data_IF_267969560011
#
_entry.id   IF_267969560011
#
_cell.length_a   1.000
_cell.length_b   1.000
_cell.length_c   1.000
_cell.angle_alpha   90.00
_cell.angle_beta   90.00
_cell.angle_gamma   90.00
#
_symmetry.space_group_name_H-M   'P 1'
#
loop_
_entity.id
_entity.type
_entity.pdbx_description
1 polymer ?
#
# COMPACT_ATOMS: atom_id res chain seq x y z
N UNK A 1 -13.70 -6.98 -10.51
CA UNK A 1 -13.57 -5.59 -10.89
C UNK A 1 -14.39 -5.14 -9.36
N UNK A 2 -15.55 -5.08 -9.02
CA UNK A 2 -16.26 -5.06 -7.64
C UNK A 2 -15.28 -5.17 -6.58
N UNK A 3 -15.02 -6.46 -6.24
CA UNK A 3 -14.72 -6.93 -5.37
C UNK A 3 -13.03 -6.87 -5.51
N UNK A 4 -12.09 -6.89 -6.10
CA UNK A 4 -11.07 -6.73 -6.45
C UNK A 4 -10.58 -5.22 -6.14
N UNK A 5 -11.05 -4.28 -6.39
CA UNK A 5 -11.39 -2.17 -6.21
C UNK A 5 -11.88 -2.16 -4.85
N UNK A 6 -12.62 -3.23 -3.97
CA UNK A 6 -12.89 -2.65 -2.80
C UNK A 6 -12.09 -3.73 -1.71
N UNK A 7 -11.54 -4.08 -2.21
CA UNK A 7 -10.40 -5.39 -1.26
C UNK A 7 -9.18 -4.08 -1.01
N UNK A 8 -8.99 -3.48 -2.42
CA UNK A 8 -7.70 -2.57 -2.41
C UNK A 8 -7.88 -1.28 -1.46
N UNK A 9 -9.54 -0.48 -1.34
CA UNK A 9 -9.96 0.42 -0.73
C UNK A 9 -9.63 0.45 0.35
N UNK A 10 -10.15 -0.95 0.68
CA UNK A 10 -10.30 -1.57 2.72
C UNK A 10 -8.45 -1.91 3.19
N UNK A 11 -7.86 -2.28 2.05
CA UNK A 11 -6.37 -2.59 2.08
C UNK A 11 -5.59 -1.14 2.36
N UNK A 12 -6.50 -0.09 2.07
CA UNK A 12 -5.77 1.34 2.47
C UNK A 12 -5.39 1.83 1.09
N UNK A 13 -5.27 1.62 -0.03
CA UNK A 13 -4.42 1.73 -1.52
C UNK A 13 -5.23 3.37 -1.56
N UNK A 14 -4.57 3.89 -2.06
CA UNK A 14 -5.32 5.21 -2.87
C UNK A 14 -6.13 5.10 -3.91
N UNK A 15 -7.32 6.10 -3.84
CA UNK A 15 -8.25 6.35 -5.06
C UNK A 15 -7.42 6.29 -6.45
N UNK A 16 -6.37 6.99 -6.48
CA UNK A 16 -5.62 7.33 -7.70
C UNK A 16 -4.54 6.24 -8.17
N UNK A 17 -4.53 5.50 -7.94
CA UNK A 17 -3.66 4.05 -7.32
C UNK A 17 -4.57 2.91 -8.14
N UNK A 18 -5.44 2.86 -7.45
CA UNK A 18 -6.68 2.00 -8.09
C UNK A 18 -7.16 2.15 -9.04
N UNK A 19 -7.30 3.68 -9.48
CA UNK A 19 -7.80 4.01 -10.88
C UNK A 19 -6.89 4.11 -11.80
N UNK A 20 -5.52 4.16 -11.31
CA UNK A 20 -4.66 3.95 -12.70
C UNK A 20 -4.31 2.34 -13.28
N UNK A 21 -4.61 1.57 -12.07
CA UNK A 21 -4.66 -0.21 -12.09
C UNK A 21 -5.80 -0.46 -12.71
N UNK A 22 -6.58 0.18 -12.30
CA UNK A 22 -8.04 -0.51 -13.07
C UNK A 22 -8.35 0.16 -14.74
N UNK A 23 -7.17 1.21 -14.80
CA UNK A 23 -7.77 1.42 -16.47
C UNK A 23 -8.67 2.76 -15.96
N UNK A 24 -9.22 3.20 -15.02
CA UNK A 24 -10.66 3.78 -15.12
C UNK A 24 -9.95 5.21 -14.57
N UNK A 25 -11.18 6.22 -14.62
CA UNK A 25 -11.22 7.34 -14.21
C UNK A 25 -11.18 7.49 -12.27
N UNK A 26 -10.12 8.46 -12.08
CA UNK A 26 -11.13 8.52 -10.26
C UNK A 26 -12.12 8.77 -10.07
N UNK A 27 -12.91 9.79 -10.88
CA UNK A 27 -14.38 10.47 -10.56
C UNK A 27 -15.04 8.99 -10.85
N UNK A 28 -14.40 8.20 -11.66
CA UNK A 28 -15.66 6.80 -11.84
C UNK A 28 -15.25 6.07 -10.55
N UNK A 29 -14.37 5.53 -9.88
CA UNK A 29 -13.77 5.57 -8.72
C UNK A 29 -14.50 5.61 -7.88
N UNK A 30 -14.80 7.08 -7.53
CA UNK A 30 -15.32 7.85 -6.30
C UNK A 30 -17.19 7.87 -6.74
N UNK A 31 -17.28 7.89 -7.65
CA UNK A 31 -19.19 7.29 -7.90
C UNK A 31 -18.91 5.75 -7.59
N UNK A 32 -18.22 4.93 -7.75
CA UNK A 32 -18.36 3.08 -7.45
C UNK A 32 -18.36 2.87 -5.88
N UNK A 33 -17.73 4.04 -5.45
CA UNK A 33 -17.57 3.83 -3.73
C UNK A 33 -18.78 4.72 -3.10
N UNK A 34 -19.24 5.53 -3.66
CA UNK A 34 -20.13 5.78 -3.27
C UNK A 34 -21.75 4.89 -3.29
N UNK A 35 -21.72 4.53 -4.51
CA UNK A 35 -22.63 4.06 -4.75
C UNK A 35 -22.18 1.82 -4.19
N UNK A 36 -21.08 1.46 -3.87
CA UNK A 36 -21.22 0.81 -2.74
C UNK A 36 -21.24 0.66 -1.51
N UNK A 37 -21.73 1.81 -0.75
CA UNK A 37 -20.98 2.29 0.35
C UNK A 37 -20.13 1.59 1.19
N UNK A 38 -18.73 2.05 0.49
CA UNK A 38 -16.89 1.88 0.61
C UNK A 38 -17.03 2.79 1.71
N UNK A 39 -17.01 3.08 2.63
CA UNK A 39 -16.42 3.69 3.88
C UNK A 39 -15.15 4.49 3.67
N UNK A 40 -15.52 5.67 2.87
CA UNK A 40 -13.87 6.53 2.91
C UNK A 40 -12.89 6.45 4.14
N UNK A 41 -12.34 5.58 4.34
CA UNK A 41 -11.60 6.34 5.67
C UNK A 41 -10.68 7.35 4.61
N UNK A 42 -10.75 8.61 5.45
CA UNK A 42 -9.96 9.69 4.56
C UNK A 42 -8.44 9.16 4.65
N UNK A 43 -7.62 8.92 3.59
CA UNK A 43 -6.30 8.44 3.61
C UNK A 43 -5.28 9.08 4.78
N UNK A 44 -5.71 10.28 5.46
CA UNK A 44 -5.30 10.99 6.60
C UNK A 44 -5.23 10.23 8.04
N UNK A 45 -6.48 9.28 8.28
CA UNK A 45 -6.41 8.40 9.29
C UNK A 45 -6.08 7.29 9.08
N UNK A 46 -5.68 6.49 7.62
CA UNK A 46 -5.29 5.25 7.41
C UNK A 46 -3.46 5.81 7.87
N UNK A 47 -2.91 6.92 7.58
CA UNK A 47 -1.27 7.43 7.93
C UNK A 47 -1.58 7.16 9.97
N UNK A 48 -2.40 7.16 10.56
CA UNK A 48 -2.39 7.25 11.94
C UNK A 48 -2.39 6.16 12.34
N UNK A 49 -2.55 5.05 11.88
CA UNK A 49 -2.64 3.51 12.59
C UNK A 49 -1.23 3.00 12.35
N UNK A 50 -0.17 3.45 11.79
CA UNK A 50 0.90 2.26 11.41
C UNK A 50 1.79 2.91 12.97
N UNK A 51 1.52 1.78 13.93
CA UNK A 51 2.72 1.93 15.01
C UNK A 51 4.14 1.72 15.12
N UNK A 52 4.79 1.66 13.57
CA UNK A 52 6.29 1.60 13.12
C UNK A 52 6.43 3.09 12.27
N UNK A 53 5.68 4.02 12.43
CA UNK A 53 5.80 5.69 12.22
C UNK A 53 7.57 5.75 12.57
N UNK A 54 8.64 6.16 11.20
CA UNK A 54 9.91 6.80 11.68
C UNK A 54 10.76 5.54 12.19
N UNK A 55 10.43 4.49 12.27
CA UNK A 55 11.18 3.10 13.05
C UNK A 55 12.31 2.66 11.11
N UNK A 56 13.66 2.70 11.34
CA UNK A 56 14.36 1.76 10.58
C UNK A 56 13.89 1.07 10.12
N UNK A 57 13.74 0.62 8.79
CA UNK A 57 13.51 -0.80 7.97
C UNK A 57 14.95 -1.59 8.15
N UNK A 58 14.23 -3.44 9.03
CA UNK A 58 14.89 -4.49 9.68
C UNK A 58 15.21 -4.91 8.02
N UNK A 59 16.32 -5.88 7.83
CA UNK A 59 16.88 -6.63 7.14
C UNK A 59 15.30 -7.79 6.58
N UNK A 60 15.02 -8.06 8.19
CA UNK A 60 13.77 -9.24 8.06
C UNK A 60 12.86 -8.35 6.99
N UNK A 61 12.19 -7.20 7.90
CA UNK A 61 11.32 -6.48 7.50
C UNK A 61 11.65 -5.84 6.01
N UNK A 62 12.66 -6.49 4.98
CA UNK A 62 12.84 -5.51 3.83
C UNK A 62 12.76 -6.80 3.11
N UNK A 63 13.60 -7.57 3.36
CA UNK A 63 13.27 -9.21 2.57
C UNK A 63 11.86 -9.60 2.78
N UNK A 64 10.87 -9.10 3.85
CA UNK A 64 9.48 -9.82 3.32
C UNK A 64 9.05 -8.86 2.88
N UNK A 65 8.91 -7.22 3.15
CA UNK A 65 8.39 -6.33 1.90
C UNK A 65 8.49 -6.86 0.40
N UNK A 66 10.31 -7.17 0.10
CA UNK A 66 9.87 -7.32 -1.50
C UNK A 66 9.92 -9.06 -1.52
N UNK A 67 10.18 -9.78 -1.20
CA UNK A 67 10.35 -11.17 -1.60
C UNK A 67 8.87 -11.72 -1.31
N UNK A 68 8.27 -11.20 -0.79
CA UNK A 68 6.99 -11.85 -0.63
C UNK A 68 5.96 -11.65 -1.89
N UNK A 69 6.16 -11.79 -2.91
CA UNK A 69 5.20 -11.16 -4.33
C UNK A 69 4.00 -11.85 -4.36
N UNK A 70 3.61 -13.05 -3.37
CA UNK A 70 2.45 -13.43 -3.37
C UNK A 70 1.62 -12.52 -2.85
N UNK A 71 1.97 -12.04 -1.32
CA UNK A 71 0.88 -11.18 -0.86
C UNK A 71 0.61 -9.86 -1.28
N UNK A 72 -0.94 -9.35 -1.87
CA UNK A 72 -0.45 -7.81 -1.60
C UNK A 72 0.26 -6.92 -1.12
N UNK A 73 0.41 -5.29 -1.36
CA UNK A 73 1.04 -4.58 -0.45
C UNK A 73 0.47 -4.35 1.03
N UNK A 74 -0.74 -4.16 0.57
CA UNK A 74 -1.47 -3.83 2.26
C UNK A 74 -1.56 -4.91 2.87
N UNK A 75 -1.35 -6.75 2.95
CA UNK A 75 -1.26 -7.32 3.82
C UNK A 75 0.14 -7.32 4.05
N UNK A 76 0.94 -7.51 3.18
CA UNK A 76 2.86 -6.93 3.79
C UNK A 76 2.76 -6.32 4.56
N UNK A 77 2.13 -4.86 4.34
CA UNK A 77 2.14 -3.53 5.41
C UNK A 77 1.43 -4.19 7.20
N UNK A 78 0.55 -4.87 6.73
CA UNK A 78 -0.38 -4.98 7.92
C UNK A 78 0.52 -6.57 8.90
N UNK A 79 1.34 -7.15 7.66
CA UNK A 79 2.52 -8.39 8.77
C UNK A 79 3.58 -7.57 9.26
N UNK A 80 4.22 -6.73 8.98
CA UNK A 80 4.92 -5.58 8.81
C UNK A 80 4.78 -4.57 9.87
N UNK A 81 3.72 -4.15 10.45
CA UNK A 81 3.13 -3.32 11.15
C UNK A 81 3.54 -1.97 10.46
N UNK A 82 3.74 -1.78 9.54
CA UNK A 82 3.96 -0.70 8.79
C UNK A 82 3.03 0.03 7.66
N UNK A 83 2.96 1.32 7.10
CA UNK A 83 1.60 1.69 6.23
C UNK A 83 2.11 1.37 5.02
N UNK A 84 0.55 0.86 4.60
CA UNK A 84 0.77 0.77 2.85
C UNK A 84 1.85 1.89 2.16
N UNK A 85 2.04 3.40 2.17
CA UNK A 85 2.94 4.52 1.46
C UNK A 85 4.13 3.86 2.35
N UNK A 86 4.72 3.19 3.09
CA UNK A 86 6.05 3.37 3.51
C UNK A 86 6.63 1.63 2.89
N UNK A 87 5.69 0.49 2.58
CA UNK A 87 5.92 -0.41 2.07
C UNK A 87 6.63 -0.04 0.70
N UNK A 88 5.38 0.89 0.24
CA UNK A 88 5.45 1.02 -1.43
C UNK A 88 6.78 1.62 -1.63
N UNK A 89 6.75 2.86 -1.00
CA UNK A 89 8.37 3.91 -1.04
C UNK A 89 9.29 2.89 -0.56
N UNK A 90 9.47 2.14 -0.03
CA UNK A 90 10.64 1.28 0.04
C UNK A 90 10.68 0.20 -0.85
N UNK A 91 9.82 -0.56 -1.02
CA UNK A 91 9.80 -1.56 -2.78
C UNK A 91 10.74 -0.04 -3.84
N UNK A 92 9.77 0.43 -4.08
CA UNK A 92 10.26 1.59 -5.48
C UNK A 92 11.61 2.35 -5.33
N UNK A 93 12.40 2.53 -3.86
CA UNK A 93 13.59 2.90 -3.70
C UNK A 93 14.39 1.79 -4.08
N UNK A 94 14.23 0.38 -3.76
CA UNK A 94 14.49 -1.00 -3.77
C UNK A 94 14.75 -1.37 -5.25
N UNK A 95 14.04 -0.70 -6.19
CA UNK A 95 14.22 -1.05 -7.58
C UNK A 95 15.03 0.12 -8.14
N UNK A 96 15.21 0.94 -7.78
CA UNK A 96 16.12 2.25 -8.05
C UNK A 96 17.72 1.99 -7.58
N UNK A 97 17.78 0.71 -6.54
CA UNK A 97 19.37 0.48 -5.80
C UNK A 97 19.50 -1.00 -5.82
N UNK A 98 19.50 -1.59 -7.16
CA UNK A 98 20.11 -2.84 -7.03
C UNK A 98 21.32 -3.55 -6.43
N UNK A 99 22.16 -2.64 -6.19
CA UNK A 99 23.35 -2.72 -5.85
C UNK A 99 23.61 -2.54 -4.00
N UNK A 100 22.56 -1.79 -3.83
CA UNK A 100 22.15 -1.83 -2.00
C UNK A 100 20.67 -2.28 -1.93
N UNK A 101 20.13 -3.29 -1.81
CA UNK A 101 18.95 -3.98 -1.95
C UNK A 101 18.34 -3.24 -0.16
N UNK A 102 19.50 -3.04 0.75
CA UNK A 102 18.53 -2.70 1.87
C UNK A 102 18.73 -1.68 2.22
N UNK A 103 19.89 -0.60 2.07
CA UNK A 103 20.01 0.55 2.53
C UNK A 103 19.76 0.79 3.54
N UNK A 104 20.56 -0.17 4.56
CA UNK A 104 20.39 -0.44 6.00
C UNK A 104 21.77 -0.47 6.20
N UNK A 105 22.39 0.75 6.56
CA UNK A 105 23.72 0.85 7.13
C UNK A 105 24.12 -0.31 8.19
#
# INVERSE_FOLDING_TARGET
MRYEVIQRRMAGEGISDIASRVGVDVATLGKWFREWEVTVTPARQARARAPRLWQPWTREQAKLAYTRTDLPLGERAAILGRSFAAVESYIRRYRLRPDDPYGIK
#
